data_IF_762452627509
#
_entry.id   IF_762452627509
#
_cell.length_a   1.000
_cell.length_b   1.000
_cell.length_c   1.000
_cell.angle_alpha   90.00
_cell.angle_beta   90.00
_cell.angle_gamma   90.00
#
_symmetry.space_group_name_H-M   'P 1'
#
loop_
_entity.id
_entity.type
_entity.pdbx_description
1 polymer ?
#
# COMPACT_ATOMS: atom_id res chain seq x y z
N UNK A 1 -11.66 37.65 6.42
CA UNK A 1 -10.50 37.02 6.89
C UNK A 1 -10.96 35.50 5.70
N UNK A 2 -10.07 35.43 5.27
CA UNK A 2 -10.20 34.17 4.69
C UNK A 2 -9.76 32.68 5.50
N UNK A 3 -10.61 31.89 6.16
CA UNK A 3 -10.23 30.63 6.71
C UNK A 3 -8.77 29.67 5.90
N UNK A 4 -8.38 29.40 6.74
CA UNK A 4 -6.89 28.53 5.50
C UNK A 4 -7.44 26.84 6.33
N UNK A 5 -7.65 26.51 4.59
CA UNK A 5 -8.31 24.72 4.92
C UNK A 5 -6.66 24.14 5.14
N UNK A 6 -7.18 23.41 6.51
CA UNK A 6 -5.69 22.77 6.64
C UNK A 6 -6.09 21.38 6.91
N UNK A 7 -5.73 20.41 6.42
CA UNK A 7 -5.62 18.85 6.49
C UNK A 7 -5.08 18.38 7.99
N UNK A 8 -6.11 18.55 8.70
CA UNK A 8 -5.80 17.22 10.06
C UNK A 8 -4.70 16.36 9.74
N UNK A 9 -3.77 16.27 10.92
CA UNK A 9 -2.75 15.16 10.12
C UNK A 9 -4.01 13.63 11.39
N UNK A 10 -4.17 12.89 10.92
CA UNK A 10 -4.50 11.36 11.43
C UNK A 10 -3.35 11.13 12.56
N UNK A 11 -3.99 11.10 13.57
CA UNK A 11 -2.79 10.15 14.57
C UNK A 11 -2.68 8.76 14.55
N UNK A 12 -3.83 7.82 13.55
CA UNK A 12 -3.82 6.90 14.26
C UNK A 12 -3.53 5.83 12.67
N UNK A 13 -2.52 7.01 12.02
CA UNK A 13 -2.32 6.32 10.54
C UNK A 13 -1.40 4.70 10.77
N UNK A 14 -1.59 3.68 9.73
CA UNK A 14 -1.03 2.61 10.50
C UNK A 14 0.67 2.51 10.45
N UNK A 15 1.24 1.86 10.88
CA UNK A 15 2.68 1.95 10.69
C UNK A 15 3.42 1.89 9.35
N UNK A 16 2.62 0.86 8.78
CA UNK A 16 3.14 0.82 7.49
C UNK A 16 2.43 1.80 6.15
N UNK A 17 2.12 3.05 6.83
CA UNK A 17 2.20 4.24 6.21
C UNK A 17 3.51 4.85 6.22
N UNK A 18 3.84 4.68 7.70
CA UNK A 18 5.12 6.10 8.22
C UNK A 18 6.31 5.46 7.83
N UNK A 19 6.42 6.09 6.55
CA UNK A 19 8.10 5.79 5.77
C UNK A 19 9.23 6.12 6.89
N UNK A 20 8.96 7.11 7.96
CA UNK A 20 10.05 7.29 8.87
C UNK A 20 10.17 6.08 9.69
N UNK A 21 9.34 5.85 10.17
CA UNK A 21 9.02 4.83 11.32
C UNK A 21 10.04 3.50 10.19
N UNK A 22 9.39 2.90 9.16
CA UNK A 22 9.81 1.75 8.42
C UNK A 22 11.26 2.26 8.22
N UNK A 23 11.90 3.08 7.62
CA UNK A 23 13.23 3.49 7.67
C UNK A 23 13.99 3.03 8.79
N UNK A 24 13.26 3.66 9.95
CA UNK A 24 14.24 3.45 11.09
C UNK A 24 14.24 2.19 11.60
N UNK A 25 13.17 1.08 11.52
CA UNK A 25 13.08 -0.02 11.99
C UNK A 25 13.88 -0.99 10.63
N UNK A 26 13.85 -0.34 9.42
CA UNK A 26 14.49 -1.42 8.08
C UNK A 26 16.27 -0.86 8.89
N UNK A 27 16.83 0.31 8.95
CA UNK A 27 18.19 0.33 9.80
C UNK A 27 18.70 -0.41 10.72
N UNK A 28 17.50 -0.76 11.90
CA UNK A 28 17.81 -1.32 12.70
C UNK A 28 17.88 -2.61 12.47
N UNK A 29 17.21 -3.04 11.24
CA UNK A 29 17.23 -4.45 10.82
C UNK A 29 18.70 -4.98 9.92
N UNK A 30 19.32 -3.77 9.53
CA UNK A 30 20.31 -4.02 8.36
C UNK A 30 21.50 -3.64 9.78
N UNK A 31 21.50 -3.22 10.72
CA UNK A 31 22.82 -3.08 11.83
C UNK A 31 22.50 -4.58 12.43
N UNK A 32 21.64 -5.24 13.04
CA UNK A 32 21.52 -6.49 13.68
C UNK A 32 22.03 -7.41 12.45
N UNK A 33 21.58 -7.43 11.59
CA UNK A 33 21.95 -8.76 10.39
C UNK A 33 23.70 -8.32 10.00
N UNK A 34 24.42 -7.32 9.80
CA UNK A 34 25.40 -7.21 8.86
C UNK A 34 26.29 -6.00 9.30
N UNK A 35 26.11 -5.80 11.04
CA UNK A 35 26.99 -4.88 11.52
C UNK A 35 28.63 -5.15 11.97
N UNK A 36 28.85 -6.75 11.18
CA UNK A 36 30.20 -6.88 10.92
C UNK A 36 31.11 -6.92 9.92
N UNK A 37 30.27 -6.62 8.37
CA UNK A 37 30.85 -6.38 7.42
C UNK A 37 30.08 -4.93 6.95
N UNK A 38 29.07 -4.37 7.48
CA UNK A 38 28.68 -3.44 6.29
C UNK A 38 28.69 -2.03 8.13
N UNK A 39 29.52 -1.76 8.45
CA UNK A 39 29.71 -0.30 9.36
C UNK A 39 28.87 0.49 9.14
N UNK A 40 28.83 1.46 7.80
CA UNK A 40 28.59 2.76 7.56
C UNK A 40 27.44 2.69 6.81
N UNK A 41 26.31 3.44 7.53
CA UNK A 41 24.83 3.69 7.28
C UNK A 41 24.39 5.32 7.08
N UNK A 42 25.74 5.80 5.76
CA UNK A 42 25.62 6.86 5.66
C UNK A 42 24.50 7.20 4.57
N UNK A 43 24.01 8.57 4.37
CA UNK A 43 23.19 9.00 3.39
C UNK A 43 23.08 8.66 2.26
N UNK A 44 24.70 8.73 1.61
CA UNK A 44 25.14 8.73 -0.06
C UNK A 44 25.55 6.62 -0.42
N UNK A 45 25.24 6.03 0.53
CA UNK A 45 25.66 4.87 0.71
C UNK A 45 24.53 4.28 -0.15
N UNK A 46 24.45 3.41 -1.22
CA UNK A 46 22.91 3.12 -2.60
C UNK A 46 22.79 1.99 -1.71
N UNK A 47 23.26 1.16 -0.25
CA UNK A 47 22.17 0.05 -0.09
C UNK A 47 21.44 0.84 1.13
N UNK A 48 21.68 1.65 1.57
CA UNK A 48 20.60 2.68 2.29
C UNK A 48 19.81 3.49 1.45
N UNK A 49 20.38 3.95 0.23
CA UNK A 49 18.90 4.20 -1.04
C UNK A 49 18.39 3.07 -1.62
N UNK A 50 18.48 1.86 -1.28
CA UNK A 50 17.88 0.76 -1.48
C UNK A 50 16.94 0.65 -0.57
N UNK A 51 17.24 0.40 0.75
CA UNK A 51 16.59 0.83 1.66
C UNK A 51 15.38 1.49 2.15
N UNK A 52 15.56 2.79 1.32
CA UNK A 52 14.75 3.96 1.24
C UNK A 52 13.35 3.51 0.07
N UNK A 53 14.47 2.83 -0.88
CA UNK A 53 13.27 2.91 -2.07
C UNK A 53 12.06 1.84 -1.46
N UNK A 54 12.73 0.23 -0.73
CA UNK A 54 12.05 -0.14 -0.27
C UNK A 54 11.04 -0.14 0.96
N UNK A 55 11.07 1.04 1.88
CA UNK A 55 10.09 1.41 2.66
C UNK A 55 9.17 2.59 1.68
N UNK A 56 9.36 3.17 0.88
CA UNK A 56 8.66 3.95 -0.54
C UNK A 56 7.69 2.81 -0.81
N UNK A 57 8.21 1.43 -1.34
CA UNK A 57 7.23 0.70 -2.06
C UNK A 57 6.51 -0.02 -0.91
N UNK A 58 6.58 0.06 0.30
CA UNK A 58 5.99 -0.76 1.22
C UNK A 58 4.80 0.41 1.99
N UNK A 59 5.38 1.47 1.68
CA UNK A 59 4.11 3.03 2.30
C UNK A 59 3.23 2.27 1.20
N UNK A 60 3.70 2.87 -0.26
CA UNK A 60 2.25 2.85 -1.54
C UNK A 60 1.87 1.62 -2.02
N UNK A 61 2.15 0.23 -1.57
CA UNK A 61 1.05 -1.09 -1.25
C UNK A 61 0.51 -0.58 -0.18
N UNK A 62 1.29 -0.24 0.84
CA UNK A 62 0.39 -0.38 2.20
C UNK A 62 -1.04 0.93 2.15
N UNK A 63 -1.27 1.80 1.05
CA UNK A 63 -1.98 2.76 0.47
C UNK A 63 -3.09 1.82 -0.15
N UNK A 64 -2.35 1.18 -1.31
CA UNK A 64 -3.13 0.61 -2.74
C UNK A 64 -3.77 -0.47 -1.61
N UNK A 65 -3.41 -0.83 -0.77
CA UNK A 65 -4.48 -2.28 -0.33
C UNK A 65 -5.39 -1.69 1.00
N UNK A 66 -5.43 -0.81 1.28
CA UNK A 66 -6.22 0.02 1.84
C UNK A 66 -8.00 0.62 1.15
N UNK A 67 -7.29 0.76 -0.03
CA UNK A 67 -8.66 0.81 -1.13
C UNK A 67 -10.30 0.48 -0.04
N UNK A 68 -11.33 0.49 -0.61
CA UNK A 68 -12.48 0.31 -0.16
C UNK A 68 -12.50 -1.37 -0.72
N UNK A 69 -13.16 -2.17 -0.61
CA UNK A 69 -13.16 -3.34 -0.69
C UNK A 69 -14.08 -3.36 -2.20
N UNK A 70 -15.19 -2.21 -2.48
CA UNK A 70 -15.56 -2.57 -3.59
C UNK A 70 -14.72 -1.72 -4.39
N UNK A 71 -13.71 -0.90 -4.55
CA UNK A 71 -12.69 -0.64 -5.18
C UNK A 71 -11.90 -1.37 -5.65
N UNK A 72 -11.15 -2.54 -4.58
CA UNK A 72 -9.86 -3.15 -4.91
C UNK A 72 -10.72 -4.19 -5.76
N UNK A 73 -12.18 -4.75 -5.71
CA UNK A 73 -13.02 -6.08 -6.31
C UNK A 73 -13.29 -5.47 -7.24
N UNK A 74 -13.36 -4.06 -8.00
CA UNK A 74 -13.82 -2.95 -9.16
C UNK A 74 -13.01 -3.60 -10.47
N UNK A 75 -14.00 -3.90 -11.43
CA UNK A 75 -13.23 -4.27 -12.87
C UNK A 75 -13.47 -2.44 -13.53
N UNK A 76 -12.24 -2.74 -14.23
CA UNK A 76 -11.30 -1.67 -15.20
C UNK A 76 -12.68 -1.12 -16.05
N UNK A 77 -12.61 0.44 -15.99
CA UNK A 77 -13.69 0.40 -16.72
C UNK A 77 -13.52 0.21 -18.78
N UNK A 78 -12.20 -0.20 -18.69
CA UNK A 78 -11.31 -0.33 -20.21
C UNK A 78 -11.49 -1.97 -19.89
N UNK A 79 -12.04 -2.66 -19.05
CA UNK A 79 -12.09 -4.01 -19.14
C UNK A 79 -12.82 -4.49 -20.50
N UNK A 80 -12.09 -5.64 -21.05
CA UNK A 80 -12.79 -6.36 -22.07
C UNK A 80 -14.37 -6.61 -21.62
N UNK A 81 -14.85 -6.94 -23.38
CA UNK A 81 -16.57 -7.21 -22.75
C UNK A 81 -16.99 -8.46 -22.46
N UNK A 82 -15.52 -9.45 -22.51
CA UNK A 82 -15.71 -11.24 -21.73
C UNK A 82 -15.88 -10.62 -20.34
N UNK A 83 -14.82 -10.10 -19.85
CA UNK A 83 -14.60 -9.61 -18.46
C UNK A 83 -15.28 -8.86 -17.68
N UNK A 84 -16.17 -7.70 -18.64
CA UNK A 84 -17.06 -7.52 -17.97
C UNK A 84 -18.68 -8.19 -17.59
N UNK A 85 -18.83 -9.16 -18.92
CA UNK A 85 -20.29 -9.90 -18.68
C UNK A 85 -19.77 -10.85 -17.65
N UNK A 86 -18.37 -11.25 -17.46
CA UNK A 86 -18.13 -12.00 -16.21
C UNK A 86 -19.00 -11.57 -15.04
N UNK A 87 -18.25 -10.39 -14.55
CA UNK A 87 -18.18 -9.55 -13.74
C UNK A 87 -19.95 -9.52 -12.92
N UNK A 88 -20.79 -9.01 -14.59
CA UNK A 88 -22.18 -8.63 -14.41
C UNK A 88 -23.15 -9.87 -13.94
N UNK A 89 -21.96 -11.04 -14.48
CA UNK A 89 -23.19 -12.31 -14.29
C UNK A 89 -23.06 -13.07 -12.60
N UNK A 90 -21.55 -12.66 -12.32
CA UNK A 90 -21.62 -12.85 -11.05
C UNK A 90 -22.39 -11.94 -9.82
N UNK A 91 -22.19 -10.74 -9.95
CA UNK A 91 -22.66 -10.08 -9.29
C UNK A 91 -24.72 -10.19 -9.67
N UNK A 92 -25.27 -10.76 -10.40
CA UNK A 92 -26.73 -10.85 -11.09
C UNK A 92 -26.52 -12.00 -9.92
N UNK A 93 -25.66 -12.91 -9.94
CA UNK A 93 -25.68 -14.07 -9.02
C UNK A 93 -26.17 -14.57 -7.86
N UNK A 94 -24.69 -13.15 -7.26
CA UNK A 94 -24.63 -13.79 -5.98
C UNK A 94 -25.96 -12.44 -4.88
N UNK A 95 -26.84 -11.53 -6.14
CA UNK A 95 -27.93 -10.71 -5.57
C UNK A 95 -28.90 -11.72 -5.96
N UNK A 96 -29.09 -12.34 -6.55
CA UNK A 96 -30.38 -13.40 -6.47
C UNK A 96 -31.17 -13.92 -5.58
N UNK A 97 -29.65 -14.80 -5.13
CA UNK A 97 -30.11 -15.90 -4.11
C UNK A 97 -30.65 -17.35 -4.60
N UNK A 98 -30.56 -17.31 -5.85
CA UNK A 98 -31.15 -18.80 -6.70
C UNK A 98 -29.83 -19.94 -6.70
N UNK A 99 -30.16 -20.63 -5.97
CA UNK A 99 -29.41 -22.24 -6.23
C UNK A 99 -30.62 -22.80 -7.00
N UNK A 100 -29.05 -22.42 -8.11
CA UNK A 100 -29.50 -23.66 -9.27
C UNK A 100 -30.09 -24.91 -8.96
N UNK A 101 -31.09 -25.43 -8.72
CA UNK A 101 -31.52 -26.49 -9.04
C UNK A 101 -32.92 -26.37 -9.61
#
# INVERSE_FOLDING_TARGET
MKESLTIRRDPNRAEALDYAQLRQSGLEHIEALSHDLWTDYNAHDPGITILELLCYAITDLSYRTRLPMADLLAVPADADAETQRRHQALQHALCTGDPAH
#
